data_IF_372992876988
#
_entry.id   IF_372992876988
#
_cell.length_a   1.000
_cell.length_b   1.000
_cell.length_c   1.000
_cell.angle_alpha   90.00
_cell.angle_beta   90.00
_cell.angle_gamma   90.00
#
_symmetry.space_group_name_H-M   'P 1'
#
loop_
_entity.id
_entity.type
_entity.pdbx_description
1 polymer ?
#
# COMPACT_ATOMS: atom_id res chain seq x y z
N UNK A 1 1.26 11.10 -6.16
CA UNK A 1 2.46 10.32 -7.21
C UNK A 1 2.54 8.73 -6.65
N UNK A 2 2.66 7.95 -7.24
CA UNK A 2 3.04 6.83 -7.46
C UNK A 2 4.39 6.54 -7.82
N UNK A 3 4.82 5.51 -7.83
CA UNK A 3 5.83 4.51 -8.34
C UNK A 3 5.55 3.60 -9.60
N UNK A 4 4.08 2.98 -9.20
CA UNK A 4 3.25 2.62 -10.36
C UNK A 4 2.15 3.04 -10.95
N UNK A 5 1.77 2.61 -12.12
CA UNK A 5 1.02 2.82 -13.22
C UNK A 5 -0.14 1.77 -13.10
N UNK A 6 -0.69 1.09 -11.81
CA UNK A 6 -1.54 -0.31 -12.07
C UNK A 6 -2.53 -0.12 -13.31
N UNK A 7 -2.69 -1.06 -14.01
CA UNK A 7 -3.74 -1.05 -15.51
C UNK A 7 -5.20 -0.76 -14.39
N UNK A 8 -5.25 -1.10 -13.34
CA UNK A 8 -6.82 -1.24 -12.64
C UNK A 8 -6.97 0.08 -11.64
N UNK A 9 -6.10 0.82 -11.44
CA UNK A 9 -5.65 1.98 -10.78
C UNK A 9 -6.75 2.91 -10.87
N UNK A 10 -7.84 2.97 -10.03
CA UNK A 10 -9.04 3.86 -9.82
C UNK A 10 -8.52 5.19 -9.82
N UNK A 11 -7.46 5.64 -9.41
CA UNK A 11 -6.76 7.01 -9.17
C UNK A 11 -6.34 7.46 -10.45
N UNK A 12 -6.39 6.84 -11.50
CA UNK A 12 -5.90 7.11 -13.22
C UNK A 12 -4.98 6.90 -12.92
N UNK A 13 -3.92 7.30 -14.38
CA UNK A 13 -2.56 7.39 -14.69
C UNK A 13 -1.90 8.64 -14.22
N UNK A 14 -0.78 8.68 -13.77
CA UNK A 14 0.80 9.99 -13.53
C UNK A 14 -0.25 10.93 -14.62
N UNK A 15 -0.16 10.34 -15.65
CA UNK A 15 -0.43 11.57 -16.86
C UNK A 15 -1.61 12.88 -17.04
N UNK A 16 -2.94 11.79 -16.27
CA UNK A 16 -3.82 12.78 -15.96
C UNK A 16 -4.03 13.44 -14.00
N UNK A 17 -3.25 13.58 -13.52
CA UNK A 17 -2.81 14.44 -12.22
C UNK A 17 -1.94 15.40 -12.75
N UNK A 18 -2.50 16.81 -13.02
CA UNK A 18 -1.78 18.02 -12.80
C UNK A 18 -1.15 17.83 -11.48
N UNK A 19 0.12 18.68 -11.43
CA UNK A 19 1.20 18.59 -10.35
C UNK A 19 0.63 18.38 -8.84
N UNK A 20 0.54 17.01 -8.75
CA UNK A 20 -0.51 16.84 -7.30
C UNK A 20 0.76 17.38 -6.43
N UNK A 21 -0.07 18.52 -5.49
CA UNK A 21 0.79 19.21 -4.48
C UNK A 21 0.86 17.63 -3.17
N UNK A 22 1.99 17.57 -3.04
CA UNK A 22 1.93 16.49 -1.63
C UNK A 22 1.69 17.69 -0.75
N UNK A 23 0.65 17.11 0.45
CA UNK A 23 0.75 18.02 1.81
C UNK A 23 1.55 18.00 2.22
N UNK A 24 1.70 18.98 2.98
CA UNK A 24 3.27 19.53 4.54
C UNK A 24 2.54 18.51 5.26
N UNK A 25 3.60 17.98 6.56
CA UNK A 25 3.24 16.99 7.42
C UNK A 25 2.67 17.77 8.28
N UNK A 26 2.73 19.33 8.79
CA UNK A 26 1.83 19.99 9.60
C UNK A 26 0.30 19.88 9.10
N UNK A 27 0.62 20.19 7.84
CA UNK A 27 -0.85 19.98 7.12
C UNK A 27 -1.54 19.07 7.18
N UNK A 28 -1.13 17.64 7.71
CA UNK A 28 -1.55 16.65 7.57
C UNK A 28 -1.85 16.25 8.94
N UNK A 29 -0.59 16.33 9.68
CA UNK A 29 -1.57 16.08 11.41
C UNK A 29 -2.52 17.27 12.02
N UNK A 30 -2.71 18.18 11.59
CA UNK A 30 -3.53 19.74 11.58
C UNK A 30 -4.91 19.00 11.13
N UNK A 31 -4.94 18.53 10.06
CA UNK A 31 -6.44 18.43 9.35
C UNK A 31 -7.04 16.90 10.18
N UNK A 32 -6.14 16.04 10.58
CA UNK A 32 -6.53 14.58 11.26
C UNK A 32 -6.86 14.80 12.69
N UNK A 33 -5.56 16.11 13.38
CA UNK A 33 -6.45 15.98 14.75
C UNK A 33 -7.96 17.03 14.89
N UNK A 34 -7.86 17.57 13.91
CA UNK A 34 -9.65 18.37 13.38
C UNK A 34 -10.30 17.20 13.09
N UNK A 35 -10.10 16.34 12.59
CA UNK A 35 -11.31 15.14 12.17
C UNK A 35 -11.33 14.67 13.27
N UNK A 36 -10.46 14.18 14.18
CA UNK A 36 -10.28 13.00 15.01
C UNK A 36 -11.45 13.81 16.80
N UNK A 37 -11.00 15.12 16.92
CA UNK A 37 -11.82 15.97 17.56
C UNK A 37 -13.12 15.97 16.91
N UNK A 38 -13.82 16.77 15.43
CA UNK A 38 -15.09 16.07 15.37
C UNK A 38 -15.60 14.77 15.64
N UNK A 39 -14.53 14.00 15.14
CA UNK A 39 -15.60 12.67 15.53
C UNK A 39 -15.89 12.15 16.99
N UNK A 40 -14.72 12.73 18.16
CA UNK A 40 -15.30 13.02 19.53
C UNK A 40 -16.45 13.66 20.02
N UNK A 41 -17.02 14.97 19.13
CA UNK A 41 -17.72 15.63 19.81
C UNK A 41 -19.21 15.04 18.96
N UNK A 42 -19.29 14.74 18.03
CA UNK A 42 -20.18 13.76 17.28
C UNK A 42 -20.61 12.27 17.86
N UNK A 43 -19.73 11.78 19.42
CA UNK A 43 -19.57 10.37 19.38
C UNK A 43 -19.82 9.68 18.33
N UNK A 44 -19.11 9.75 17.61
CA UNK A 44 -18.90 8.45 16.56
C UNK A 44 -17.86 7.93 16.78
N UNK A 45 -17.87 6.78 16.04
CA UNK A 45 -16.69 5.53 16.59
C UNK A 45 -15.94 6.53 15.57
N UNK A 46 -14.50 5.68 15.82
CA UNK A 46 -13.16 4.74 14.96
C UNK A 46 -12.44 3.75 15.29
N UNK A 47 -12.39 2.79 14.22
CA UNK A 47 -11.62 1.61 14.05
C UNK A 47 -10.85 1.40 13.65
N UNK A 48 -10.47 2.59 12.28
CA UNK A 48 -9.35 2.48 11.83
C UNK A 48 -8.86 3.99 10.90
N UNK A 49 -7.55 3.88 10.92
CA UNK A 49 -7.14 5.16 10.23
C UNK A 49 -6.56 4.66 9.46
N UNK A 50 -6.53 4.89 7.95
CA UNK A 50 -6.11 4.04 6.87
C UNK A 50 -5.07 5.46 6.45
N UNK A 51 -3.87 5.02 5.48
CA UNK A 51 -3.27 5.66 4.75
C UNK A 51 -3.57 4.83 3.15
N UNK A 52 -4.38 5.26 2.61
CA UNK A 52 -4.49 4.72 1.14
C UNK A 52 -5.14 6.55 0.27
N UNK A 53 -4.73 6.34 -1.00
CA UNK A 53 -5.33 7.27 -1.79
C UNK A 53 -4.31 7.46 -2.99
N UNK A 54 -4.94 8.53 -3.74
CA UNK A 54 -4.53 9.05 -4.74
C UNK A 54 -2.64 9.14 -5.09
N UNK A 55 -1.84 7.71 -4.70
CA UNK A 55 -0.60 7.62 -5.12
C UNK A 55 -0.09 6.47 -3.84
N UNK A 56 1.44 6.77 -3.96
CA UNK A 56 1.86 5.88 -2.86
C UNK A 56 2.28 6.16 -1.65
N UNK A 57 1.45 6.12 -0.15
CA UNK A 57 2.13 7.30 0.91
C UNK A 57 3.70 6.84 1.09
N UNK A 58 4.29 6.17 1.05
CA UNK A 58 6.24 5.90 1.54
C UNK A 58 6.71 6.46 0.52
N UNK A 59 5.88 7.09 -0.40
CA UNK A 59 6.69 8.42 -1.07
C UNK A 59 6.65 9.34 -0.70
N UNK A 60 6.11 9.87 0.15
CA UNK A 60 6.38 11.16 1.45
C UNK A 60 7.46 11.69 1.47
N UNK A 61 7.98 12.73 1.82
CA UNK A 61 9.70 12.75 1.95
C UNK A 61 9.88 12.91 3.80
N UNK A 62 8.44 13.05 4.38
CA UNK A 62 8.19 12.84 6.02
C UNK A 62 7.20 11.74 6.56
N UNK A 63 7.54 10.79 5.56
CA UNK A 63 6.24 9.32 5.63
C UNK A 63 6.35 8.89 7.53
N UNK A 64 8.02 8.69 7.45
CA UNK A 64 7.72 8.09 8.61
C UNK A 64 7.47 9.27 10.12
N UNK A 65 7.62 10.43 9.98
CA UNK A 65 7.16 11.39 10.47
C UNK A 65 5.78 11.51 10.89
N UNK A 66 5.22 11.09 9.80
CA UNK A 66 3.63 11.35 10.10
C UNK A 66 3.19 10.56 10.43
N UNK A 67 3.64 9.24 10.28
CA UNK A 67 3.13 8.08 11.30
C UNK A 67 3.34 8.05 12.42
N UNK A 68 4.23 8.99 12.99
CA UNK A 68 4.95 8.91 14.50
C UNK A 68 3.57 9.93 15.28
N UNK A 69 3.66 10.80 14.03
CA UNK A 69 2.57 12.15 14.34
C UNK A 69 1.02 11.35 14.44
N UNK A 70 0.71 10.77 13.58
CA UNK A 70 -0.74 9.95 13.33
C UNK A 70 -0.96 8.80 14.63
N UNK A 71 0.06 8.02 15.17
CA UNK A 71 0.20 7.31 16.22
C UNK A 71 0.09 8.02 17.35
N UNK A 72 0.73 9.01 17.72
CA UNK A 72 0.22 10.17 19.14
C UNK A 72 -1.03 10.88 18.78
N UNK A 73 -1.30 10.89 18.06
CA UNK A 73 -2.97 11.38 17.71
C UNK A 73 -3.90 11.06 17.98
N UNK A 74 -3.81 9.16 17.42
CA UNK A 74 -4.52 8.19 17.68
C UNK A 74 -4.57 7.75 18.72
N UNK A 75 -3.17 7.50 20.00
CA UNK A 75 -3.53 7.34 21.39
C UNK A 75 -4.33 8.20 21.96
N UNK A 76 -3.98 9.73 21.71
CA UNK A 76 -4.38 10.64 22.43
C UNK A 76 -6.15 10.66 22.50
N UNK A 77 -6.55 10.18 21.20
CA UNK A 77 -8.28 10.68 20.51
C UNK A 77 -9.09 9.15 20.58
N UNK A 78 -8.63 8.20 20.40
CA UNK A 78 -8.71 7.07 19.90
C UNK A 78 -7.70 5.97 19.95
N UNK A 79 -7.94 5.59 21.05
CA UNK A 79 -6.52 4.86 21.55
C UNK A 79 -6.64 2.98 21.21
N UNK A 80 -7.80 2.51 20.70
CA UNK A 80 -8.22 1.57 20.05
C UNK A 80 -8.00 1.03 18.92
N UNK A 81 -8.10 2.64 17.85
CA UNK A 81 -8.16 2.49 16.33
C UNK A 81 -6.88 1.66 16.45
N UNK A 82 -7.53 1.21 15.14
CA UNK A 82 -5.85 0.91 14.21
C UNK A 82 -5.10 1.77 13.27
N UNK A 83 -3.89 1.64 13.21
CA UNK A 83 -3.64 2.97 12.10
C UNK A 83 -3.01 1.71 10.65
N UNK A 84 -3.80 1.40 9.41
CA UNK A 84 -3.31 0.96 8.71
C UNK A 84 -2.23 1.84 7.71
N UNK A 85 -1.70 1.27 6.17
CA UNK A 85 -1.13 1.78 5.49
C UNK A 85 -1.36 0.69 4.43
N UNK A 86 -1.54 1.04 3.44
CA UNK A 86 -1.74 0.30 2.01
C UNK A 86 -0.55 0.50 1.03
N UNK A 87 0.15 0.31 0.81
CA UNK A 87 1.74 0.54 0.07
C UNK A 87 1.80 -0.98 -0.44
N UNK A 88 2.64 -0.23 -2.51
CA UNK A 88 2.97 -0.93 -3.32
C UNK A 88 4.38 -1.55 -3.15
N UNK A 89 5.02 -1.57 -1.81
CA UNK A 89 6.05 -2.09 -1.57
C UNK A 89 7.63 -1.43 -2.16
N UNK A 90 7.45 -0.50 -3.20
CA UNK A 90 8.64 -0.22 -3.49
C UNK A 90 9.59 0.39 -3.08
N UNK A 91 9.29 1.17 -1.43
CA UNK A 91 10.24 2.18 -1.06
C UNK A 91 10.23 0.87 0.85
N UNK A 92 10.20 -0.16 0.43
CA UNK A 92 10.01 -1.10 1.44
C UNK A 92 11.53 -1.12 2.05
N UNK A 93 12.71 -1.10 1.26
CA UNK A 93 14.11 -1.39 1.42
C UNK A 93 14.63 -0.05 2.47
N UNK A 94 13.90 1.64 2.27
CA UNK A 94 14.30 2.42 2.59
C UNK A 94 14.37 2.09 4.33
N UNK A 95 14.97 2.52 5.31
CA UNK A 95 15.29 1.80 6.85
C UNK A 95 14.56 2.89 7.68
N UNK A 96 14.34 4.14 7.10
CA UNK A 96 12.79 4.69 7.86
C UNK A 96 11.80 4.37 7.66
N UNK A 97 11.40 4.38 6.21
CA UNK A 97 10.18 3.61 5.83
C UNK A 97 9.66 2.26 6.35
N UNK A 98 10.60 1.91 6.36
CA UNK A 98 10.85 0.03 7.18
C UNK A 98 10.43 0.62 8.88
N UNK A 99 11.20 0.88 9.49
CA UNK A 99 10.78 1.27 10.87
C UNK A 99 9.60 2.32 11.27
N UNK A 100 8.88 2.54 10.36
CA UNK A 100 7.58 3.55 10.41
C UNK A 100 6.51 2.42 10.42
N UNK A 101 6.52 1.69 9.41
CA UNK A 101 5.65 1.01 8.95
C UNK A 101 5.97 -0.83 9.69
N UNK A 102 6.82 -1.14 10.65
CA UNK A 102 6.90 -1.80 11.68
C UNK A 102 6.13 -1.26 12.88
N UNK A 103 5.86 0.17 12.88
CA UNK A 103 5.30 0.53 14.20
C UNK A 103 3.57 0.40 14.54
N UNK A 104 3.47 0.08 13.19
CA UNK A 104 1.81 0.63 12.70
C UNK A 104 0.66 -1.17 12.74
N UNK A 105 -0.57 -0.51 13.01
CA UNK A 105 -1.12 -1.73 13.11
C UNK A 105 -1.36 -3.30 11.95
N UNK A 106 -1.81 -2.15 10.88
CA UNK A 106 -2.02 -3.36 9.54
C UNK A 106 -1.02 -3.15 8.88
N UNK A 107 0.01 -3.54 8.34
CA UNK A 107 0.95 -2.96 7.35
C UNK A 107 0.24 -3.94 5.76
N UNK A 108 -0.07 -3.18 5.07
CA UNK A 108 -0.84 -3.70 3.88
C UNK A 108 -0.01 -3.82 2.39
N UNK A 109 0.68 -4.48 2.09
CA UNK A 109 1.97 -4.78 1.20
C UNK A 109 1.21 -5.55 -0.53
N UNK A 110 1.19 -4.81 -1.38
CA UNK A 110 0.75 -5.22 -2.52
C UNK A 110 1.76 -6.03 -2.88
N UNK A 111 1.26 -7.21 -3.58
CA UNK A 111 1.53 -8.46 -4.33
C UNK A 111 0.46 -8.87 -5.25
N UNK A 112 0.62 -8.85 -6.30
CA UNK A 112 -0.58 -9.03 -7.51
C UNK A 112 0.01 -10.58 -8.28
N UNK A 113 1.29 -10.15 -8.35
CA UNK A 113 1.81 -11.21 -9.01
C UNK A 113 3.56 -11.32 -8.17
N UNK A 114 3.73 -12.72 -8.37
CA UNK A 114 5.38 -13.08 -8.05
C UNK A 114 6.05 -13.57 -9.53
N UNK A 115 5.18 -13.21 -10.88
CA UNK A 115 6.30 -13.57 -11.54
C UNK A 115 6.55 -12.33 -12.14
N UNK A 116 7.80 -12.02 -12.18
CA UNK A 116 8.23 -10.11 -13.55
C UNK A 116 7.90 -10.09 -14.21
N UNK A 117 7.52 -10.57 -15.39
CA UNK A 117 6.74 -10.11 -16.37
C UNK A 117 5.23 -9.58 -16.19
N UNK A 118 4.74 -10.55 -15.62
CA UNK A 118 3.12 -10.61 -14.99
C UNK A 118 2.74 -9.01 -14.56
N UNK A 119 3.85 -8.96 -12.95
CA UNK A 119 3.89 -7.98 -12.24
C UNK A 119 4.05 -7.05 -12.94
N UNK A 120 5.07 -6.50 -14.36
CA UNK A 120 5.36 -5.71 -14.70
C UNK A 120 3.97 -4.91 -15.14
N UNK A 121 3.24 -6.40 -16.27
CA UNK A 121 2.35 -5.48 -17.46
C UNK A 121 1.19 -5.09 -16.39
N UNK A 122 1.03 -5.73 -15.00
CA UNK A 122 -0.18 -5.30 -13.85
C UNK A 122 0.20 -4.02 -13.67
N UNK A 123 1.31 -3.58 -12.53
CA UNK A 123 1.52 -2.86 -12.27
C UNK A 123 2.39 -1.43 -12.41
N UNK A 124 2.71 -1.39 -13.90
CA UNK A 124 3.12 -0.58 -15.36
C UNK A 124 4.36 -0.04 -13.85
N UNK A 125 5.39 -0.28 -13.19
CA UNK A 125 6.42 0.57 -12.70
C UNK A 125 6.97 1.58 -13.64
N UNK A 126 7.71 2.44 -12.75
CA UNK A 126 8.15 3.67 -13.44
C UNK A 126 9.91 3.52 -13.36
N UNK A 127 10.20 2.73 -12.47
CA UNK A 127 11.33 2.41 -12.46
C UNK A 127 11.63 1.15 -13.95
N UNK A 128 13.20 1.63 -14.35
CA UNK A 128 13.45 -0.16 -15.14
C UNK A 128 14.00 -1.00 -14.54
N UNK A 129 14.64 -0.24 -13.03
CA UNK A 129 15.36 -1.23 -12.09
C UNK A 129 14.00 -2.26 -11.65
N UNK A 130 13.05 -2.47 -11.40
CA UNK A 130 12.05 -2.73 -10.85
C UNK A 130 12.21 -4.23 -10.84
N UNK A 131 12.09 -5.22 -9.59
CA UNK A 131 12.65 -6.69 -9.47
C UNK A 131 11.61 -6.96 -8.60
N UNK A 132 10.57 -8.09 -8.93
CA UNK A 132 9.59 -8.54 -7.76
C UNK A 132 9.92 -9.52 -7.37
N UNK A 133 11.39 -10.20 -7.06
CA UNK A 133 11.76 -10.83 -6.18
C UNK A 133 12.50 -9.78 -5.14
N UNK A 134 13.15 -9.06 -4.94
CA UNK A 134 12.94 -8.15 -4.75
C UNK A 134 12.36 -7.66 -3.93
N UNK A 135 11.14 -6.71 -3.98
CA UNK A 135 10.16 -6.39 -3.40
C UNK A 135 9.62 -7.94 -2.46
N UNK A 136 9.76 -8.69 -2.79
CA UNK A 136 9.08 -10.25 -2.11
C UNK A 136 10.20 -10.60 -0.64
N UNK A 137 11.64 -10.36 -1.06
CA UNK A 137 12.43 -10.30 0.12
C UNK A 137 12.50 -9.33 0.50
N UNK A 138 12.11 -7.69 0.46
CA UNK A 138 11.80 -6.70 1.33
C UNK A 138 10.20 -6.66 2.21
N UNK A 139 9.62 -7.64 1.96
CA UNK A 139 8.04 -7.45 2.41
C UNK A 139 8.40 -8.63 3.69
N UNK A 140 9.13 -9.69 3.01
CA UNK A 140 9.75 -11.04 3.94
C UNK A 140 10.81 -10.87 5.57
N UNK A 141 10.81 -9.11 5.53
CA UNK A 141 11.59 -8.71 6.33
C UNK A 141 10.67 -8.33 7.59
N UNK A 142 9.40 -8.21 7.20
CA UNK A 142 7.76 -7.83 7.93
C UNK A 142 7.26 -8.96 8.66
N UNK A 143 7.70 -8.40 10.15
CA UNK A 143 6.65 -9.62 11.06
C UNK A 143 5.45 -9.35 11.07
N UNK A 144 4.66 -8.10 10.83
CA UNK A 144 3.48 -7.67 10.71
C UNK A 144 3.22 -7.45 9.62
N UNK A 145 3.85 -8.46 8.20
CA UNK A 145 3.08 -8.11 6.48
C UNK A 145 1.47 -8.58 6.56
N UNK A 146 0.89 -7.99 6.13
CA UNK A 146 -0.27 -8.48 5.56
C UNK A 146 -0.33 -8.42 3.73
N UNK A 147 0.03 -9.33 3.10
CA UNK A 147 0.03 -9.66 1.97
C UNK A 147 -1.71 -8.81 1.31
N UNK A 148 -1.61 -8.49 0.39
CA UNK A 148 -2.87 -7.69 0.03
C UNK A 148 -2.45 -7.57 -2.07
N UNK A 149 -3.58 -9.02 -2.62
CA UNK A 149 -3.61 -9.07 -3.97
C UNK A 149 -4.75 -9.40 -4.31
N UNK A 150 -4.56 -8.10 -5.71
CA UNK A 150 -5.88 -8.33 -6.68
C UNK A 150 -6.01 -9.73 -7.68
N UNK A 151 -6.80 -10.56 -8.01
CA UNK A 151 -7.08 -11.08 -8.97
C UNK A 151 -8.21 -11.02 -10.28
N UNK A 152 -7.16 -10.99 -11.01
CA UNK A 152 -8.25 -10.49 -12.58
C UNK A 152 -7.57 -10.98 -13.66
N UNK A 153 -8.11 -11.31 -14.76
CA UNK A 153 -8.01 -11.45 -15.93
C UNK A 153 -8.79 -10.54 -17.02
N UNK A 154 -8.10 -10.12 -18.14
CA UNK A 154 -8.14 -8.96 -19.00
C UNK A 154 -7.82 -8.72 -19.87
N UNK A 155 -7.62 -8.30 -20.94
CA UNK A 155 -6.80 -7.28 -22.06
C UNK A 155 -6.65 -5.97 -21.49
N UNK A 156 -5.10 -5.92 -21.54
CA UNK A 156 -4.82 -4.16 -21.58
C UNK A 156 -3.59 -3.85 -23.33
N UNK A 157 -3.70 -3.30 -23.25
CA UNK A 157 -2.85 -2.82 -25.05
C UNK A 157 -3.06 -3.75 -26.02
N UNK A 158 -3.71 -4.96 -25.89
CA UNK A 158 -3.67 -6.03 -26.58
C UNK A 158 -2.62 -7.08 -26.47
N UNK A 159 -2.69 -6.94 -24.77
CA UNK A 159 -1.92 -8.35 -24.19
C UNK A 159 -2.97 -8.67 -23.06
N UNK A 160 -3.28 -9.79 -23.24
CA UNK A 160 -3.73 -10.38 -22.35
C UNK A 160 -3.19 -10.55 -20.92
N UNK A 161 -3.72 -9.97 -19.63
CA UNK A 161 -3.08 -10.30 -18.32
C UNK A 161 -3.75 -11.25 -17.59
N UNK A 162 -3.54 -12.33 -17.04
CA UNK A 162 -3.99 -13.32 -16.27
C UNK A 162 -3.17 -13.33 -14.91
N UNK A 163 -3.15 -13.32 -13.94
CA UNK A 163 -2.56 -13.88 -12.54
C UNK A 163 -3.54 -14.43 -12.03
N UNK A 164 -4.77 -15.12 -12.42
CA UNK A 164 -5.44 -16.45 -12.07
C UNK A 164 -5.18 -17.96 -12.63
N UNK A 165 -4.22 -17.84 -13.52
CA UNK A 165 -3.10 -19.38 -14.09
C UNK A 165 -2.71 -19.97 -13.22
N UNK A 166 -2.66 -21.15 -13.80
CA UNK A 166 -1.91 -22.51 -12.25
C UNK A 166 -0.38 -22.18 -11.86
N UNK A 167 0.46 -21.95 -13.06
CA UNK A 167 1.24 -21.39 -13.06
C UNK A 167 1.71 -19.57 -12.28
N UNK A 168 0.75 -18.60 -12.21
CA UNK A 168 0.70 -17.77 -11.32
C UNK A 168 0.40 -18.15 -9.97
N UNK A 169 -0.78 -18.79 -9.81
CA UNK A 169 -1.17 -19.03 -8.40
C UNK A 169 0.36 -19.74 -7.44
N UNK A 170 0.72 -20.47 -8.11
CA UNK A 170 2.10 -21.50 -7.95
C UNK A 170 2.73 -20.55 -7.48
N UNK A 171 3.27 -19.66 -8.40
CA UNK A 171 4.28 -18.37 -8.13
C UNK A 171 4.26 -17.45 -6.55
N UNK A 172 2.94 -17.40 -6.84
CA UNK A 172 2.32 -16.82 -5.60
C UNK A 172 2.35 -17.12 -4.23
N UNK A 173 1.56 -18.55 -4.17
CA UNK A 173 2.19 -19.50 -3.07
C UNK A 173 3.06 -19.71 -2.42
N UNK A 174 4.38 -19.71 -3.56
CA UNK A 174 6.11 -19.73 -3.33
C UNK A 174 6.26 -18.39 -2.23
N UNK A 175 5.76 -17.45 -2.99
CA UNK A 175 6.04 -16.08 -2.30
C UNK A 175 5.70 -15.79 -0.99
N UNK A 176 4.16 -16.29 -0.91
CA UNK A 176 3.72 -16.33 0.28
C UNK A 176 4.31 -17.22 1.09
N UNK A 177 4.67 -18.39 0.84
CA UNK A 177 5.77 -19.29 1.94
C UNK A 177 7.00 -18.50 2.27
N UNK A 178 7.89 -17.88 1.38
CA UNK A 178 8.88 -16.75 1.14
C UNK A 178 8.71 -15.70 2.71
N UNK A 179 7.37 -14.91 2.79
CA UNK A 179 7.05 -13.91 3.25
C UNK A 179 6.53 -14.28 4.57
N UNK A 180 5.65 -15.26 4.14
CA UNK A 180 4.73 -15.92 5.85
C UNK A 180 4.02 -14.46 6.61
N UNK A 181 3.48 -14.11 5.83
CA UNK A 181 2.46 -13.12 6.61
C UNK A 181 1.47 -13.46 7.03
N UNK A 182 1.48 -12.13 8.25
CA UNK A 182 0.23 -12.47 9.17
C UNK A 182 -0.98 -13.02 8.44
N UNK A 183 -1.23 -12.02 6.94
CA UNK A 183 -2.80 -12.00 7.14
C UNK A 183 -2.58 -12.26 5.18
N UNK A 184 -3.84 -12.56 4.76
CA UNK A 184 -3.85 -12.72 3.34
C UNK A 184 -4.94 -12.33 2.97
N UNK A 185 -5.02 -10.76 1.79
CA UNK A 185 -6.52 -10.44 1.64
C UNK A 185 -6.17 -10.14 -0.08
N UNK A 186 -7.37 -11.14 -0.58
CA UNK A 186 -7.67 -11.45 -1.60
C UNK A 186 -9.21 -11.12 -2.04
N UNK A 187 -8.72 -9.86 -3.50
CA UNK A 187 -10.13 -9.46 -4.13
C UNK A 187 -9.70 -9.45 -5.47
N UNK A 188 -11.13 -9.45 -6.44
CA UNK A 188 -11.57 -9.21 -7.58
C UNK A 188 -11.94 -7.79 -7.97
N UNK A 189 -11.85 -7.84 -9.35
CA UNK A 189 -12.59 -6.54 -9.88
C UNK A 189 -13.99 -7.03 -10.06
N UNK A 190 -14.91 -5.63 -9.38
CA UNK A 190 -16.31 -6.26 -9.23
C UNK A 190 -17.25 -5.28 -10.57
N UNK A 191 -16.50 -5.53 -11.82
CA UNK A 191 -16.73 -5.18 -13.08
C UNK A 191 -16.42 -5.93 -14.17
#
# INVERSE_FOLDING_TARGET
VCSFECVYCECGFATSHGEARIPARDEIARKLESKLRDLIDKKAPLDVITFAGNGEPTLHPHFAEIIDDTLALRDRYFPDAKVTVLSNATRAHKPDVRAALLKIDNNVLKLDSAVQTTAEWINQPNSPDFDIAKIIDEIALFDNAIVQTLFFSGNYNGHCIDNTTEDEITAWIEALKTIRPREVMVYSLDR
#
